data_IF_481127526120
#
_entry.id   IF_481127526120
#
_cell.length_a   1.000
_cell.length_b   1.000
_cell.length_c   1.000
_cell.angle_alpha   90.00
_cell.angle_beta   90.00
_cell.angle_gamma   90.00
#
_symmetry.space_group_name_H-M   'P 1'
#
loop_
_entity.id
_entity.type
_entity.pdbx_description
1 polymer ?
#
# COMPACT_ATOMS: atom_id res chain seq x y z
N UNK A 1 -20.42 -1.55 47.08
CA UNK A 1 -19.90 -0.62 48.32
C UNK A 1 -18.99 0.43 47.38
N UNK A 2 -17.67 -0.79 47.29
CA UNK A 2 -16.15 0.27 46.93
C UNK A 2 -16.19 0.76 45.51
N UNK A 3 -17.07 0.53 44.63
CA UNK A 3 -17.22 1.60 43.56
C UNK A 3 -17.86 2.59 43.86
N UNK A 4 -19.07 2.64 44.34
CA UNK A 4 -19.74 3.73 45.00
C UNK A 4 -18.85 4.89 45.86
N UNK A 5 -17.94 4.29 46.66
CA UNK A 5 -17.06 4.77 47.62
C UNK A 5 -15.72 5.45 46.31
N UNK A 6 -15.38 4.77 45.28
CA UNK A 6 -14.41 5.63 44.55
C UNK A 6 -15.48 7.11 43.86
N UNK A 7 -16.40 6.40 43.28
CA UNK A 7 -17.51 7.02 42.73
C UNK A 7 -17.45 8.52 43.23
N UNK A 8 -17.96 8.43 44.89
CA UNK A 8 -18.41 9.71 45.59
C UNK A 8 -16.55 10.30 45.94
N UNK A 9 -15.54 9.88 46.16
CA UNK A 9 -14.47 10.94 46.11
C UNK A 9 -13.87 11.09 45.11
N UNK A 10 -14.29 10.84 43.72
CA UNK A 10 -14.16 11.67 42.02
C UNK A 10 -15.56 12.64 41.92
N UNK A 11 -16.46 12.71 41.85
CA UNK A 11 -17.63 13.46 41.91
C UNK A 11 -17.75 14.42 42.97
N UNK A 12 -17.60 14.56 44.31
CA UNK A 12 -17.94 15.38 45.12
C UNK A 12 -16.95 16.72 45.36
N UNK A 13 -15.98 16.33 44.64
CA UNK A 13 -15.22 17.66 44.40
C UNK A 13 -16.07 18.63 43.65
N UNK A 14 -17.36 18.15 42.53
CA UNK A 14 -17.88 18.76 41.41
C UNK A 14 -19.17 19.37 42.32
N UNK A 15 -19.73 18.61 43.65
CA UNK A 15 -20.89 18.50 43.93
C UNK A 15 -21.26 19.97 44.99
N UNK A 16 -22.17 20.83 44.77
CA UNK A 16 -21.84 21.66 46.02
C UNK A 16 -23.32 21.61 46.79
N UNK A 17 -23.58 21.19 48.58
CA UNK A 17 -24.66 20.78 49.12
C UNK A 17 -24.72 22.25 50.35
N UNK A 18 -26.17 22.55 50.33
CA UNK A 18 -26.45 23.03 51.15
C UNK A 18 -25.82 23.08 52.80
N UNK A 19 -25.20 24.50 53.59
CA UNK A 19 -24.87 23.29 54.79
C UNK A 19 -23.47 22.86 54.66
N UNK A 20 -22.70 22.82 53.55
CA UNK A 20 -21.14 22.30 53.34
C UNK A 20 -20.36 22.85 52.90
N UNK A 21 -19.19 23.00 52.64
CA UNK A 21 -17.99 23.63 51.91
C UNK A 21 -18.13 22.66 50.93
N UNK A 22 -18.30 23.55 49.41
CA UNK A 22 -18.17 22.24 48.06
C UNK A 22 -16.65 21.30 48.91
N UNK A 23 -17.19 20.00 47.98
CA UNK A 23 -16.45 18.69 48.15
C UNK A 23 -15.73 18.40 49.37
N UNK A 24 -16.91 18.57 50.34
CA UNK A 24 -16.59 18.06 51.71
C UNK A 24 -18.13 17.51 53.05
N UNK A 25 -19.02 17.29 51.76
CA UNK A 25 -20.44 16.84 52.42
C UNK A 25 -20.23 15.27 51.84
N UNK A 26 -20.12 14.36 53.56
CA UNK A 26 -20.43 13.22 53.44
C UNK A 26 -21.11 12.41 52.63
N UNK A 27 -20.75 11.28 52.13
CA UNK A 27 -21.54 10.47 50.88
C UNK A 27 -23.27 10.26 51.08
N UNK A 28 -23.40 10.08 52.72
CA UNK A 28 -24.47 9.88 52.95
C UNK A 28 -25.64 10.62 53.14
N UNK A 29 -24.95 12.56 52.88
CA UNK A 29 -25.66 13.46 53.04
C UNK A 29 -25.96 13.98 51.20
N UNK A 30 -24.93 13.94 50.67
CA UNK A 30 -24.98 13.82 48.92
C UNK A 30 -26.24 13.09 48.97
N UNK A 31 -26.21 11.35 49.50
CA UNK A 31 -27.00 10.28 48.69
C UNK A 31 -28.20 10.17 49.48
N UNK A 32 -28.55 11.51 50.62
CA UNK A 32 -29.55 11.78 50.92
C UNK A 32 -30.63 13.26 50.44
N UNK A 33 -29.59 13.61 49.74
CA UNK A 33 -29.94 15.12 49.08
C UNK A 33 -30.40 14.96 48.00
N UNK A 34 -29.75 14.33 47.05
CA UNK A 34 -29.74 13.92 45.67
C UNK A 34 -30.23 13.00 45.01
N UNK A 35 -30.75 11.87 46.50
CA UNK A 35 -31.35 10.55 45.99
C UNK A 35 -30.09 9.61 45.79
N UNK A 36 -30.12 8.35 46.12
CA UNK A 36 -29.23 7.22 46.18
C UNK A 36 -28.64 6.99 44.81
N UNK A 37 -29.48 6.86 43.53
CA UNK A 37 -28.75 6.77 42.64
C UNK A 37 -27.80 7.64 41.94
N UNK A 38 -27.24 9.15 42.11
CA UNK A 38 -26.78 9.63 42.33
C UNK A 38 -25.05 9.55 41.64
N UNK A 39 -24.61 8.33 42.38
CA UNK A 39 -23.56 7.93 42.07
C UNK A 39 -23.65 6.35 41.49
N UNK A 40 -24.64 6.40 40.84
CA UNK A 40 -24.92 4.75 40.54
C UNK A 40 -23.96 4.57 38.58
N UNK A 41 -24.54 5.52 38.06
CA UNK A 41 -23.74 5.80 36.66
C UNK A 41 -21.84 6.11 36.85
N UNK A 42 -21.09 6.51 37.27
CA UNK A 42 -19.84 6.54 37.79
C UNK A 42 -19.59 4.85 38.12
N UNK A 43 -20.52 4.35 39.10
CA UNK A 43 -20.69 2.67 39.83
C UNK A 43 -20.21 2.11 39.10
N UNK A 44 -21.27 1.95 38.24
CA UNK A 44 -21.48 1.27 37.08
C UNK A 44 -20.08 1.26 35.73
N UNK A 45 -19.88 2.57 35.73
CA UNK A 45 -18.85 2.44 34.43
C UNK A 45 -17.16 2.19 34.88
N UNK A 46 -17.42 2.38 36.03
CA UNK A 46 -16.21 1.36 36.97
C UNK A 46 -16.12 -0.03 37.25
N UNK A 47 -16.91 -0.68 37.60
CA UNK A 47 -17.28 -1.73 37.67
C UNK A 47 -17.53 -2.67 36.35
N UNK A 48 -17.92 -2.65 35.18
CA UNK A 48 -18.82 -2.86 33.94
C UNK A 48 -17.13 -3.01 33.63
N UNK A 49 -16.69 -2.84 33.23
CA UNK A 49 -15.50 -3.33 31.90
C UNK A 49 -14.83 -4.60 32.83
N UNK A 50 -14.68 -5.18 34.39
CA UNK A 50 -13.95 -5.90 34.80
C UNK A 50 -15.17 -6.73 34.88
N UNK A 51 -16.48 -6.87 35.09
CA UNK A 51 -17.60 -7.57 35.15
C UNK A 51 -17.87 -8.10 33.65
N UNK A 52 -17.77 -7.33 32.89
CA UNK A 52 -17.35 -7.91 31.24
C UNK A 52 -16.50 -9.06 31.20
N UNK A 53 -15.76 -8.45 31.12
CA UNK A 53 -14.44 -9.31 30.74
C UNK A 53 -14.67 -10.56 31.82
N UNK A 54 -14.83 -11.12 32.74
CA UNK A 54 -14.87 -11.77 33.82
C UNK A 54 -16.51 -12.80 32.92
N UNK A 55 -17.05 -12.18 32.76
CA UNK A 55 -18.55 -12.71 32.41
C UNK A 55 -18.15 -12.94 30.81
N UNK A 56 -16.90 -12.40 30.01
CA UNK A 56 -16.79 -12.95 28.76
C UNK A 56 -15.73 -14.47 28.89
N UNK A 57 -14.85 -14.62 29.95
CA UNK A 57 -13.53 -15.30 30.32
C UNK A 57 -14.55 -16.40 30.74
N UNK A 58 -15.87 -16.43 31.65
CA UNK A 58 -16.44 -17.46 32.01
C UNK A 58 -17.49 -18.39 31.62
N UNK A 59 -18.11 -17.60 29.79
CA UNK A 59 -19.10 -17.94 28.90
C UNK A 59 -18.21 -18.46 28.10
N UNK A 60 -16.83 -18.58 28.48
CA UNK A 60 -15.70 -18.94 26.97
C UNK A 60 -16.22 -18.70 25.49
N UNK A 61 -16.53 -17.38 25.54
CA UNK A 61 -17.31 -17.02 23.76
C UNK A 61 -16.14 -16.26 23.40
N UNK A 62 -15.91 -16.33 21.59
CA UNK A 62 -15.04 -15.51 20.95
C UNK A 62 -15.77 -14.63 20.93
N UNK A 63 -15.79 -13.03 21.34
CA UNK A 63 -16.15 -11.77 21.65
C UNK A 63 -15.24 -11.33 20.50
N UNK A 64 -16.05 -10.57 19.69
CA UNK A 64 -15.55 -9.80 18.46
C UNK A 64 -15.80 -8.09 18.83
N UNK A 65 -16.78 -8.06 19.43
CA UNK A 65 -17.61 -6.86 19.58
C UNK A 65 -18.52 -6.58 20.36
N UNK A 66 -18.86 -5.64 21.27
CA UNK A 66 -20.36 -5.69 21.90
C UNK A 66 -20.88 -4.66 21.16
N UNK A 67 -22.55 -4.98 21.25
CA UNK A 67 -23.22 -4.65 19.94
C UNK A 67 -23.87 -3.39 20.34
N UNK A 68 -23.21 -2.33 21.69
CA UNK A 68 -23.82 -1.50 22.62
C UNK A 68 -25.56 -1.31 23.02
N UNK A 69 -25.83 -2.97 22.77
CA UNK A 69 -27.34 -2.79 23.82
C UNK A 69 -26.73 -3.20 25.35
N UNK A 70 -26.16 -2.51 25.74
CA UNK A 70 -26.32 -2.63 27.46
C UNK A 70 -27.54 -2.39 27.92
N UNK A 71 -28.03 -3.17 28.58
CA UNK A 71 -28.98 -2.76 29.20
C UNK A 71 -28.38 -3.17 30.71
N UNK A 72 -29.64 -2.24 31.86
CA UNK A 72 -29.84 -2.59 33.03
C UNK A 72 -30.56 -2.58 33.69
N UNK A 73 -30.96 -4.41 33.92
CA UNK A 73 -32.05 -5.15 34.63
C UNK A 73 -32.55 -4.78 35.69
N UNK A 74 -31.16 -4.61 36.73
CA UNK A 74 -31.65 -4.09 38.12
C UNK A 74 -30.12 -3.35 38.62
N UNK A 75 -30.80 -2.40 39.38
CA UNK A 75 -29.24 -1.58 40.02
C UNK A 75 -29.87 -1.46 41.42
N UNK A 76 -28.79 -1.52 42.68
CA UNK A 76 -29.01 -1.45 43.69
C UNK A 76 -27.52 -0.94 44.57
N UNK A 77 -27.67 -0.88 45.78
CA UNK A 77 -26.51 -0.74 46.73
C UNK A 77 -25.42 -1.51 46.71
N UNK A 78 -26.28 -3.26 46.52
CA UNK A 78 -25.64 -4.59 46.73
C UNK A 78 -24.70 -5.13 46.05
N UNK A 79 -25.36 -3.97 44.25
CA UNK A 79 -25.05 -4.17 42.94
C UNK A 79 -25.61 -4.41 41.96
N UNK A 80 -25.16 -4.48 40.83
CA UNK A 80 -26.14 -3.98 39.66
C UNK A 80 -26.46 -5.47 38.43
N UNK A 81 -27.61 -5.66 38.15
CA UNK A 81 -27.10 -6.97 37.01
C UNK A 81 -27.67 -6.25 35.69
N UNK A 82 -26.78 -6.51 34.74
CA UNK A 82 -26.84 -6.22 33.25
C UNK A 82 -26.91 -7.43 32.10
N UNK A 83 -27.91 -6.56 31.29
CA UNK A 83 -27.47 -7.90 29.99
C UNK A 83 -27.09 -7.10 28.99
N UNK A 84 -25.92 -7.55 28.53
CA UNK A 84 -25.31 -7.27 26.72
C UNK A 84 -25.58 -8.65 25.67
N UNK A 85 -26.02 -7.55 24.43
CA UNK A 85 -25.94 -8.05 22.86
C UNK A 85 -24.20 -7.99 22.66
N UNK A 86 -23.72 -9.25 22.46
CA UNK A 86 -22.55 -9.72 22.08
C UNK A 86 -22.36 -10.42 20.43
N UNK A 87 -21.09 -9.72 19.76
CA UNK A 87 -21.03 -10.33 18.44
C UNK A 87 -19.71 -11.10 18.60
N UNK A 88 -19.84 -12.84 18.49
CA UNK A 88 -19.04 -13.23 18.21
C UNK A 88 -18.76 -14.18 16.72
N UNK A 89 -17.66 -14.39 16.48
CA UNK A 89 -16.87 -15.18 15.83
C UNK A 89 -17.83 -16.13 15.79
N UNK A 90 -17.96 -16.53 13.80
CA UNK A 90 -18.71 -17.01 13.23
C UNK A 90 -18.28 -18.73 13.60
N UNK A 91 -18.85 -19.58 13.34
CA UNK A 91 -18.50 -20.96 13.12
C UNK A 91 -17.98 -20.91 11.12
N UNK A 92 -16.45 -21.52 11.21
CA UNK A 92 -16.11 -21.20 10.16
C UNK A 92 -15.99 -22.81 9.61
N UNK A 93 -16.17 -23.54 8.46
CA UNK A 93 -16.01 -24.76 7.83
C UNK A 93 -14.92 -24.68 6.52
N UNK A 94 -13.98 -25.58 6.49
CA UNK A 94 -13.07 -25.42 5.38
C UNK A 94 -12.52 -26.58 4.95
N UNK A 95 -12.81 -27.09 3.84
CA UNK A 95 -12.15 -28.04 3.08
C UNK A 95 -11.47 -28.34 2.27
N UNK A 96 -10.79 -29.49 1.56
CA UNK A 96 -10.15 -29.71 0.23
C UNK A 96 -9.24 -28.31 0.29
N UNK A 97 -8.51 -27.90 1.53
CA UNK A 97 -7.31 -26.92 1.44
C UNK A 97 -6.55 -27.60 1.18
N UNK A 98 -5.98 -28.66 0.95
CA UNK A 98 -4.71 -29.31 0.63
C UNK A 98 -4.57 -29.83 -1.04
N UNK A 99 -3.88 -29.73 -1.20
CA UNK A 99 -3.76 -30.46 -3.06
C UNK A 99 -4.11 -28.91 -3.74
N UNK A 100 -4.16 -27.44 -3.37
CA UNK A 100 -4.56 -26.18 -4.07
C UNK A 100 -3.71 -26.45 -5.40
N UNK A 101 -4.46 -26.02 -6.71
CA UNK A 101 -3.29 -26.02 -7.74
C UNK A 101 -2.66 -24.59 -8.04
N UNK A 102 -1.47 -24.44 -8.18
CA UNK A 102 -1.22 -23.41 -8.95
C UNK A 102 -0.37 -23.22 -9.80
N UNK A 103 0.09 -21.90 -10.58
CA UNK A 103 0.45 -22.03 -12.08
C UNK A 103 1.80 -20.40 -11.53
N UNK A 104 2.15 -21.01 -10.58
CA UNK A 104 3.88 -20.06 -10.78
C UNK A 104 4.23 -19.53 -12.34
N UNK A 105 4.79 -18.55 -12.40
CA UNK A 105 5.57 -17.95 -13.17
C UNK A 105 6.73 -17.57 -13.66
N UNK A 106 7.47 -18.15 -14.47
CA UNK A 106 9.04 -18.43 -14.62
C UNK A 106 10.08 -17.62 -13.71
N UNK A 107 10.72 -17.42 -13.02
CA UNK A 107 10.98 -16.38 -12.43
C UNK A 107 12.64 -15.98 -13.06
N UNK A 108 12.95 -16.64 -14.47
CA UNK A 108 13.76 -16.05 -15.00
C UNK A 108 14.27 -14.25 -15.64
N UNK A 109 15.04 -14.38 -14.86
CA UNK A 109 15.45 -12.75 -15.16
C UNK A 109 16.98 -12.85 -16.64
N UNK A 110 16.29 -12.29 -17.63
CA UNK A 110 16.64 -11.73 -18.77
C UNK A 110 17.81 -10.56 -18.62
N UNK A 111 19.22 -10.88 -19.96
CA UNK A 111 20.65 -9.98 -19.93
C UNK A 111 19.20 -8.35 -19.97
N UNK A 112 18.44 -8.36 -20.80
CA UNK A 112 17.57 -7.55 -21.33
C UNK A 112 17.41 -7.01 -19.29
N UNK A 113 16.59 -7.23 -18.81
CA UNK A 113 16.13 -6.68 -17.36
C UNK A 113 17.31 -6.59 -16.89
N UNK A 114 18.71 -6.45 -16.67
CA UNK A 114 19.53 -6.38 -16.05
C UNK A 114 20.09 -4.84 -17.23
N UNK A 115 20.26 -4.62 -18.00
CA UNK A 115 20.58 -4.03 -18.97
C UNK A 115 19.42 -2.51 -18.64
N UNK A 116 18.26 -2.71 -18.80
CA UNK A 116 17.03 -2.03 -18.12
C UNK A 116 17.32 -1.35 -16.88
N UNK A 117 17.65 -1.86 -15.46
CA UNK A 117 18.00 -1.60 -14.31
C UNK A 117 19.30 -0.69 -14.32
N UNK A 118 20.33 -1.23 -15.11
CA UNK A 118 21.58 -0.41 -15.47
C UNK A 118 21.37 0.49 -15.75
N UNK A 119 20.69 1.13 -17.15
CA UNK A 119 20.24 2.23 -17.66
C UNK A 119 19.04 3.35 -17.00
N UNK A 120 18.39 2.79 -16.26
CA UNK A 120 17.96 3.33 -15.30
C UNK A 120 18.75 4.36 -13.82
N UNK A 121 19.77 3.23 -13.74
CA UNK A 121 20.85 3.93 -12.80
C UNK A 121 21.02 5.14 -13.82
N UNK A 122 22.00 4.24 -15.15
CA UNK A 122 22.85 5.73 -15.57
C UNK A 122 21.78 6.89 -15.88
N UNK A 123 20.68 6.92 -16.37
CA UNK A 123 19.55 7.93 -16.59
C UNK A 123 19.69 8.95 -15.03
N UNK A 124 19.77 8.38 -13.76
CA UNK A 124 19.50 8.95 -12.30
C UNK A 124 21.19 10.35 -12.27
N UNK A 125 22.01 9.35 -12.97
CA UNK A 125 23.53 9.78 -13.30
C UNK A 125 23.56 11.19 -14.36
N UNK A 126 22.48 10.96 -15.28
CA UNK A 126 22.66 11.76 -16.61
C UNK A 126 22.65 13.06 -16.28
N UNK A 127 22.56 14.09 -16.54
CA UNK A 127 22.81 15.84 -16.70
C UNK A 127 22.26 15.91 -18.26
N UNK A 128 21.43 17.36 -17.93
CA UNK A 128 21.00 17.97 -19.27
C UNK A 128 22.53 19.02 -19.21
N UNK A 129 23.47 19.07 -20.53
CA UNK A 129 24.09 19.70 -20.98
C UNK A 129 24.32 20.84 -22.58
N UNK A 130 24.22 21.51 -22.50
CA UNK A 130 24.21 22.27 -24.31
C UNK A 130 25.28 21.67 -24.62
N UNK A 131 24.52 21.37 -26.03
CA UNK A 131 25.47 20.36 -27.03
C UNK A 131 25.09 20.97 -28.26
N UNK A 132 26.28 20.88 -28.84
CA UNK A 132 26.63 21.51 -30.63
C UNK A 132 25.96 20.24 -31.50
N UNK A 133 24.75 19.88 -31.46
CA UNK A 133 24.35 18.77 -32.00
C UNK A 133 23.02 19.00 -32.95
N UNK A 134 22.60 18.73 -33.81
CA UNK A 134 21.27 18.78 -34.28
C UNK A 134 19.95 17.98 -33.42
N UNK A 135 18.93 19.17 -32.81
CA UNK A 135 17.88 18.60 -31.91
C UNK A 135 17.38 17.27 -32.21
N UNK A 136 17.23 16.44 -31.14
CA UNK A 136 16.95 15.16 -31.05
C UNK A 136 15.48 15.09 -30.37
N UNK A 137 14.76 13.67 -30.20
CA UNK A 137 13.21 13.78 -29.20
C UNK A 137 14.38 13.14 -27.92
N UNK A 138 13.63 14.00 -26.78
CA UNK A 138 13.85 14.15 -25.41
C UNK A 138 15.10 14.99 -25.29
N UNK A 139 15.16 15.85 -26.27
CA UNK A 139 16.36 16.87 -25.79
C UNK A 139 15.60 18.39 -25.92
N UNK A 140 16.01 19.44 -25.02
CA UNK A 140 15.72 20.21 -24.48
C UNK A 140 15.93 21.66 -25.48
N UNK A 141 14.98 22.42 -26.15
CA UNK A 141 15.42 23.52 -27.06
C UNK A 141 14.88 24.25 -26.18
N UNK A 142 15.67 25.46 -26.33
CA UNK A 142 15.67 26.59 -25.66
C UNK A 142 15.36 27.90 -26.96
N UNK A 143 14.05 28.46 -26.81
CA UNK A 143 13.91 29.29 -27.83
C UNK A 143 12.84 30.37 -28.16
N UNK A 144 13.29 31.39 -28.67
CA UNK A 144 12.38 32.05 -29.01
C UNK A 144 11.03 32.00 -30.10
N UNK A 145 9.96 32.38 -29.85
CA UNK A 145 8.96 32.22 -31.07
C UNK A 145 7.71 33.21 -30.93
N UNK A 146 7.53 33.33 -32.52
CA UNK A 146 6.40 34.32 -32.29
C UNK A 146 5.16 33.86 -33.38
N UNK A 147 4.22 33.34 -32.91
CA UNK A 147 3.20 32.71 -33.50
C UNK A 147 2.33 34.12 -34.20
N UNK A 148 1.60 33.72 -35.57
CA UNK A 148 0.46 34.99 -36.14
C UNK A 148 -0.03 34.14 -36.88
N UNK A 149 -1.39 34.19 -37.02
CA UNK A 149 -2.45 33.80 -38.25
C UNK A 149 -2.86 35.07 -39.47
N UNK A 150 -2.36 34.45 -40.50
CA UNK A 150 -2.80 35.27 -41.47
C UNK A 150 -1.90 37.05 -41.29
N UNK A 151 -0.58 36.63 -40.75
CA UNK A 151 0.57 37.61 -40.64
C UNK A 151 -0.11 38.65 -38.95
N UNK A 152 -1.29 38.42 -38.82
CA UNK A 152 -1.47 38.75 -37.20
C UNK A 152 -1.16 38.27 -36.12
N UNK A 153 -0.06 38.64 -34.95
CA UNK A 153 0.03 37.75 -34.02
C UNK A 153 -0.87 37.95 -32.99
N UNK A 154 -1.22 37.09 -32.13
CA UNK A 154 -2.05 36.81 -31.43
C UNK A 154 -1.94 36.56 -30.06
N UNK A 155 -2.16 36.70 -29.00
CA UNK A 155 -2.35 37.09 -27.55
C UNK A 155 -1.36 35.29 -27.42
N UNK A 156 -0.31 35.18 -26.32
CA UNK A 156 0.13 34.10 -25.88
C UNK A 156 0.90 33.52 -26.63
N UNK A 157 0.82 34.43 -28.18
CA UNK A 157 1.79 33.16 -29.39
C UNK A 157 3.00 33.45 -29.50
N UNK A 158 3.95 34.08 -28.44
CA UNK A 158 4.77 35.03 -28.15
C UNK A 158 5.70 34.40 -27.01
N UNK A 159 6.85 33.35 -26.74
CA UNK A 159 7.56 33.52 -25.36
C UNK A 159 9.24 34.34 -25.84
N UNK A 160 9.97 34.34 -24.98
CA UNK A 160 11.32 34.55 -25.35
C UNK A 160 12.02 33.56 -24.09
N UNK A 161 13.50 33.16 -24.76
CA UNK A 161 14.22 32.21 -23.70
C UNK A 161 13.23 30.74 -23.05
N UNK A 162 12.02 30.57 -24.00
CA UNK A 162 11.48 29.37 -23.60
C UNK A 162 12.25 27.86 -23.67
N UNK A 163 11.95 26.96 -22.88
CA UNK A 163 12.68 25.62 -22.51
C UNK A 163 11.22 24.72 -23.06
N UNK A 164 11.63 24.14 -24.14
CA UNK A 164 10.58 23.12 -24.90
C UNK A 164 11.49 21.94 -24.97
N UNK A 165 11.10 20.92 -24.13
CA UNK A 165 11.58 18.86 -24.52
C UNK A 165 10.72 18.24 -26.26
N UNK A 166 11.55 18.29 -26.56
CA UNK A 166 10.73 17.44 -28.19
C UNK A 166 10.50 16.41 -27.48
N UNK A 167 9.33 16.22 -27.97
CA UNK A 167 8.54 14.68 -28.30
C UNK A 167 7.84 14.67 -27.27
N UNK A 168 7.49 15.64 -26.47
CA UNK A 168 6.48 15.73 -25.15
C UNK A 168 5.15 15.91 -25.47
N UNK A 169 4.95 16.54 -27.07
CA UNK A 169 3.73 17.25 -27.41
C UNK A 169 3.12 18.08 -26.60
N UNK A 170 3.49 18.65 -25.95
CA UNK A 170 3.41 19.94 -24.81
C UNK A 170 2.68 21.09 -25.62
N UNK A 171 3.25 21.03 -27.14
CA UNK A 171 3.00 22.00 -28.00
C UNK A 171 1.91 21.39 -28.97
N UNK A 172 0.84 22.15 -29.66
CA UNK A 172 0.28 21.94 -31.07
C UNK A 172 1.10 21.38 -31.90
N UNK A 173 0.11 19.92 -31.88
CA UNK A 173 0.74 18.99 -32.97
C UNK A 173 1.58 19.26 -34.45
N UNK A 174 2.60 18.98 -34.48
CA UNK A 174 3.29 19.13 -35.79
C UNK A 174 4.26 20.03 -35.10
N UNK A 175 4.31 20.89 -34.63
CA UNK A 175 5.29 22.05 -33.72
C UNK A 175 6.46 21.23 -33.90
N UNK A 176 6.62 20.43 -32.53
CA UNK A 176 7.98 19.99 -32.02
C UNK A 176 8.88 19.14 -33.30
N UNK A 177 7.66 18.74 -34.12
CA UNK A 177 8.67 17.69 -35.21
C UNK A 177 8.98 18.54 -36.11
N UNK A 178 8.75 19.93 -36.63
CA UNK A 178 9.38 20.06 -37.21
C UNK A 178 10.78 21.33 -36.45
N UNK A 179 10.94 21.29 -35.76
CA UNK A 179 12.22 21.79 -35.09
C UNK A 179 13.03 20.28 -34.69
N UNK A 180 13.02 19.25 -35.13
CA UNK A 180 13.89 18.14 -34.83
C UNK A 180 14.66 18.22 -36.15
N UNK A 181 16.40 18.12 -35.94
CA UNK A 181 17.33 18.03 -36.90
C UNK A 181 17.82 19.60 -37.23
N UNK A 182 17.39 20.80 -36.62
CA UNK A 182 17.73 22.03 -36.33
C UNK A 182 18.90 22.35 -35.33
N UNK A 183 19.72 23.22 -35.47
CA UNK A 183 20.49 23.47 -34.46
C UNK A 183 20.60 24.87 -33.31
N UNK A 184 21.24 24.88 -32.86
CA UNK A 184 21.24 26.45 -32.35
C UNK A 184 22.11 27.48 -33.31
N UNK A 185 21.31 28.61 -33.28
CA UNK A 185 21.22 29.72 -34.12
C UNK A 185 20.47 29.54 -35.27
N UNK A 186 19.74 28.53 -35.44
CA UNK A 186 18.37 28.44 -36.34
C UNK A 186 17.41 29.46 -36.45
N UNK A 187 16.81 29.69 -37.75
CA UNK A 187 15.55 30.35 -37.64
C UNK A 187 14.62 29.47 -38.26
N UNK A 188 13.54 29.08 -37.65
CA UNK A 188 12.85 27.85 -38.21
C UNK A 188 11.16 28.31 -38.38
N UNK A 189 10.88 28.59 -39.40
CA UNK A 189 9.54 28.91 -40.06
C UNK A 189 8.28 27.64 -39.61
N UNK A 190 8.05 27.74 -38.56
CA UNK A 190 7.08 26.54 -38.01
C UNK A 190 5.57 26.36 -38.71
N UNK A 191 5.05 25.81 -39.47
CA UNK A 191 3.85 26.22 -39.51
C UNK A 191 2.76 24.48 -39.40
N UNK A 192 2.11 25.18 -38.94
CA UNK A 192 0.81 23.93 -37.85
C UNK A 192 -0.66 25.05 -37.60
N UNK A 193 -1.46 23.85 -37.62
CA UNK A 193 -2.66 24.44 -37.41
C UNK A 193 -3.29 23.73 -36.09
N UNK A 194 -4.11 24.60 -35.54
CA UNK A 194 -4.42 24.15 -34.12
C UNK A 194 -5.81 23.56 -34.28
N UNK A 195 -5.37 22.42 -32.93
CA UNK A 195 -7.06 21.72 -32.85
C UNK A 195 -8.58 21.97 -32.96
N UNK A 196 -9.16 21.37 -33.33
CA UNK A 196 -10.73 21.84 -33.42
C UNK A 196 -11.04 22.18 -32.26
N UNK A 197 -10.87 21.14 -30.96
CA UNK A 197 -10.81 21.61 -29.74
C UNK A 197 -10.14 22.11 -28.79
N UNK A 198 -9.36 23.42 -29.16
CA UNK A 198 -8.37 23.84 -28.57
C UNK A 198 -9.62 24.72 -27.45
N UNK A 199 -8.48 24.94 -26.30
CA UNK A 199 -9.62 25.77 -25.56
C UNK A 199 -9.83 27.39 -25.85
N UNK A 200 -9.32 28.11 -26.71
CA UNK A 200 -9.07 29.44 -27.10
C UNK A 200 -10.09 28.84 -28.47
N UNK A 201 -11.52 29.07 -28.47
CA UNK A 201 -12.19 29.45 -29.92
C UNK A 201 -11.21 30.17 -30.79
N UNK A 202 -11.05 31.18 -30.03
CA UNK A 202 -10.88 31.73 -31.55
C UNK A 202 -9.57 31.70 -32.50
N UNK A 203 -8.87 30.51 -31.91
CA UNK A 203 -7.84 29.51 -32.60
C UNK A 203 -8.47 28.37 -32.98
N UNK A 204 -9.55 27.98 -32.77
CA UNK A 204 -9.62 26.29 -32.98
C UNK A 204 -9.44 25.93 -34.41
N UNK A 205 -8.99 25.37 -35.05
CA UNK A 205 -9.00 25.17 -36.56
C UNK A 205 -8.39 26.24 -37.25
N UNK A 206 -7.85 26.89 -37.45
CA UNK A 206 -6.88 27.92 -37.83
C UNK A 206 -5.32 27.80 -37.79
N UNK A 207 -5.23 28.16 -39.49
CA UNK A 207 -3.81 27.68 -39.24
C UNK A 207 -2.64 29.11 -38.98
N UNK A 208 -1.39 28.56 -38.18
CA UNK A 208 -1.09 29.67 -37.95
C UNK A 208 1.05 29.30 -38.00
N UNK A 209 1.43 30.54 -38.42
CA UNK A 209 2.91 30.76 -38.64
C UNK A 209 3.84 30.47 -37.48
N UNK A 210 4.51 30.56 -36.77
CA UNK A 210 5.11 30.28 -35.92
C UNK A 210 6.76 30.87 -36.43
N UNK A 211 7.48 31.76 -35.76
CA UNK A 211 8.86 32.10 -36.37
C UNK A 211 9.67 31.84 -34.98
N UNK A 212 10.29 30.57 -35.14
CA UNK A 212 11.45 30.02 -34.38
C UNK A 212 12.88 30.50 -34.08
N UNK A 213 13.71 31.15 -32.92
CA UNK A 213 14.95 30.91 -33.27
C UNK A 213 15.26 30.19 -32.27
N UNK A 214 15.86 29.39 -32.00
CA UNK A 214 16.68 28.24 -31.36
C UNK A 214 17.53 28.82 -30.91
N UNK A 215 18.01 29.05 -29.54
CA UNK A 215 19.40 29.66 -29.02
C UNK A 215 19.87 28.54 -28.11
N UNK A 216 19.82 27.68 -27.82
CA UNK A 216 20.51 26.43 -26.85
C UNK A 216 19.66 25.16 -27.64
N UNK A 217 20.53 24.07 -27.36
CA UNK A 217 20.09 22.63 -27.48
C UNK A 217 20.63 22.11 -26.24
N UNK A 218 19.58 21.68 -25.68
CA UNK A 218 20.30 20.99 -24.66
C UNK A 218 20.24 19.20 -24.51
N UNK A 219 20.89 18.73 -24.09
CA UNK A 219 20.46 17.12 -24.73
C UNK A 219 21.20 16.51 -23.42
N UNK A 220 20.53 15.52 -23.20
CA UNK A 220 21.44 14.35 -21.70
C UNK A 220 22.58 13.80 -21.92
N UNK A 221 23.39 13.84 -21.47
CA UNK A 221 24.77 13.27 -20.89
C UNK A 221 24.46 12.47 -19.88
N UNK A 222 24.67 11.07 -20.55
CA UNK A 222 24.93 10.17 -19.89
C UNK A 222 26.10 9.50 -20.03
N UNK A 223 26.58 8.85 -18.41
CA UNK A 223 27.98 8.73 -18.25
C UNK A 223 28.42 7.70 -18.92
N UNK A 224 29.42 7.35 -19.23
CA UNK A 224 30.12 5.75 -19.55
C UNK A 224 29.77 5.04 -18.24
N UNK A 225 29.20 3.77 -19.15
CA UNK A 225 28.64 2.70 -17.89
C UNK A 225 30.65 1.68 -17.66
N UNK A 226 31.35 2.43 -17.33
CA UNK A 226 32.67 1.82 -17.32
C UNK A 226 33.04 1.60 -15.48
N UNK A 227 34.54 0.98 -15.24
CA UNK A 227 34.45 0.87 -13.57
C UNK A 227 34.69 1.90 -12.99
N UNK A 228 34.90 3.08 -13.32
CA UNK A 228 35.35 4.15 -12.76
C UNK A 228 33.79 4.78 -12.74
N UNK A 229 33.12 5.33 -13.04
CA UNK A 229 31.42 5.29 -12.68
C UNK A 229 30.76 4.31 -11.63
N UNK A 230 31.35 2.82 -12.14
CA UNK A 230 30.86 1.76 -10.77
C UNK A 230 31.44 2.48 -9.59
N UNK A 231 32.50 2.65 -9.62
CA UNK A 231 32.82 2.78 -8.05
C UNK A 231 32.61 4.27 -7.82
N UNK A 232 32.75 5.03 -8.31
CA UNK A 232 31.81 6.36 -7.58
C UNK A 232 30.51 6.19 -7.22
N UNK A 233 29.42 5.42 -7.84
CA UNK A 233 28.15 5.12 -7.42
C UNK A 233 27.65 4.13 -6.18
N UNK A 234 28.66 3.05 -6.23
CA UNK A 234 28.51 1.98 -5.42
C UNK A 234 29.72 1.34 -4.63
N UNK A 235 29.53 -0.01 -4.30
CA UNK A 235 30.70 -0.35 -3.43
C UNK A 235 31.60 -0.96 -4.17
N UNK A 236 31.39 -1.84 -5.46
CA UNK A 236 32.20 -2.84 -6.50
C UNK A 236 33.34 -1.96 -7.23
N UNK A 237 33.97 -2.71 -7.47
CA UNK A 237 35.12 -1.91 -7.80
C UNK A 237 35.44 -1.94 -9.56
N UNK A 238 34.11 -3.30 -9.99
CA UNK A 238 34.35 -3.43 -11.88
C UNK A 238 32.64 -3.16 -12.03
N UNK A 239 32.77 -3.04 -13.43
CA UNK A 239 31.43 -3.26 -14.57
C UNK A 239 30.64 -5.04 -14.36
N UNK A 240 31.36 -5.70 -14.19
CA UNK A 240 31.36 -7.00 -13.74
C UNK A 240 30.73 -7.17 -12.26
N UNK A 241 31.32 -6.92 -11.20
CA UNK A 241 30.68 -7.38 -9.79
C UNK A 241 28.97 -6.23 -9.38
N UNK A 242 29.17 -4.81 -10.30
CA UNK A 242 28.17 -4.70 -10.38
C UNK A 242 26.88 -5.29 -11.40
N UNK A 243 27.17 -5.51 -12.15
CA UNK A 243 26.33 -5.90 -13.27
C UNK A 243 25.25 -8.05 -12.50
N UNK A 244 26.44 -8.06 -11.57
CA UNK A 244 26.13 -9.48 -11.02
C UNK A 244 25.76 -9.62 -9.73
N UNK A 245 25.73 -8.23 -9.00
CA UNK A 245 24.98 -7.35 -7.89
C UNK A 245 23.06 -7.39 -8.60
N UNK A 246 23.71 -6.15 -9.44
CA UNK A 246 21.92 -6.38 -9.99
C UNK A 246 20.99 -7.55 -10.58
N UNK A 247 21.77 -8.50 -11.21
CA UNK A 247 21.27 -9.85 -11.45
C UNK A 247 20.98 -10.67 -10.27
N UNK A 248 21.57 -10.74 -8.95
CA UNK A 248 21.57 -11.19 -7.35
C UNK A 248 20.00 -10.23 -7.21
N UNK A 249 19.93 -9.13 -7.03
CA UNK A 249 18.57 -8.18 -6.96
C UNK A 249 17.58 -8.84 -7.55
N UNK A 250 17.94 -9.28 -8.58
CA UNK A 250 16.47 -9.11 -9.49
C UNK A 250 15.62 -10.43 -9.39
N UNK A 251 16.98 -11.20 -9.42
CA UNK A 251 16.39 -13.22 -9.33
C UNK A 251 15.98 -12.85 -7.92
N UNK A 252 16.27 -12.28 -6.79
CA UNK A 252 15.71 -12.48 -5.19
C UNK A 252 14.33 -11.45 -5.43
N UNK A 253 14.58 -10.26 -6.14
CA UNK A 253 13.15 -9.87 -6.56
C UNK A 253 12.09 -10.53 -7.04
N UNK A 254 12.72 -11.53 -8.35
CA UNK A 254 11.61 -12.23 -9.49
C UNK A 254 10.90 -13.54 -8.36
N UNK A 255 12.30 -14.05 -7.66
CA UNK A 255 11.83 -15.08 -6.78
C UNK A 255 11.06 -14.61 -5.46
N UNK A 256 10.51 -13.31 -4.99
CA UNK A 256 10.18 -12.39 -4.02
C UNK A 256 8.41 -12.67 -4.55
N UNK A 257 8.55 -12.30 -6.21
CA UNK A 257 7.43 -11.36 -6.91
C UNK A 257 6.78 -13.14 -6.88
N UNK A 258 7.14 -14.31 -7.79
CA UNK A 258 6.75 -15.41 -7.88
C UNK A 258 6.43 -16.12 -6.82
N UNK A 259 6.76 -15.76 -5.19
CA UNK A 259 6.37 -16.35 -4.21
C UNK A 259 5.02 -15.37 -3.39
N UNK A 260 5.12 -14.38 -3.68
CA UNK A 260 3.79 -13.86 -3.42
C UNK A 260 2.65 -13.82 -4.65
N UNK A 261 2.72 -14.01 -5.71
CA UNK A 261 2.26 -14.49 -6.74
C UNK A 261 1.46 -15.94 -6.78
N UNK A 262 1.97 -17.01 -6.28
CA UNK A 262 1.44 -18.53 -5.38
C UNK A 262 0.77 -18.12 -4.46
N UNK A 263 1.42 -16.54 -3.08
CA UNK A 263 0.23 -17.16 -2.02
C UNK A 263 -0.83 -16.26 -2.49
N UNK A 264 -0.97 -15.39 -3.04
CA UNK A 264 -2.30 -14.89 -3.99
C UNK A 264 -3.26 -15.60 -4.46
N UNK A 265 -2.69 -16.80 -5.50
CA UNK A 265 -3.67 -17.91 -5.70
C UNK A 265 -3.80 -18.64 -4.63
N UNK A 266 -3.58 -19.06 -3.46
CA UNK A 266 -3.48 -19.70 -2.91
C UNK A 266 -4.68 -19.11 -1.89
N UNK A 267 -4.58 -17.76 -1.99
CA UNK A 267 -5.23 -17.04 -0.95
C UNK A 267 -6.59 -16.95 -1.83
N UNK A 268 -7.00 -16.46 -3.05
CA UNK A 268 -7.94 -16.72 -3.31
C UNK A 268 -8.67 -18.13 -3.44
N UNK A 269 -8.45 -18.84 -3.49
CA UNK A 269 -8.52 -20.57 -3.26
C UNK A 269 -9.32 -21.27 -2.08
N UNK A 270 -8.79 -20.19 -1.10
CA UNK A 270 -9.08 -20.79 0.37
C UNK A 270 -9.61 -19.72 0.19
N UNK A 271 -10.86 -18.78 0.02
CA UNK A 271 -11.52 -17.72 -0.02
C UNK A 271 -12.27 -18.09 -0.50
N UNK A 272 -12.39 -18.85 -1.54
CA UNK A 272 -13.88 -19.31 -2.24
C UNK A 272 -14.19 -20.71 -1.40
N UNK A 273 -13.09 -21.47 -0.99
CA UNK A 273 -13.03 -22.89 0.25
C UNK A 273 -14.25 -22.71 1.38
N UNK A 274 -14.12 -22.07 2.27
CA UNK A 274 -14.19 -21.07 3.13
C UNK A 274 -16.10 -20.75 3.28
N UNK A 275 -16.57 -21.50 4.54
CA UNK A 275 -18.52 -21.18 4.38
C UNK A 275 -18.17 -20.52 5.46
N UNK A 276 -18.68 -19.78 5.77
CA UNK A 276 -18.76 -18.80 6.69
C UNK A 276 -20.11 -17.68 6.51
N UNK A 277 -20.88 -17.52 7.68
CA UNK A 277 -21.42 -16.63 7.82
C UNK A 277 -20.63 -15.23 8.57
N UNK A 278 -20.18 -14.34 7.52
CA UNK A 278 -19.29 -13.33 8.55
C UNK A 278 -20.20 -12.38 8.91
N UNK A 279 -19.99 -11.76 10.05
CA UNK A 279 -20.52 -10.57 10.79
C UNK A 279 -20.42 -9.64 10.21
N UNK A 280 -20.96 -8.68 9.76
CA UNK A 280 -20.67 -7.24 9.46
C UNK A 280 -19.96 -6.41 10.53
N UNK A 281 -19.79 -6.52 11.55
CA UNK A 281 -19.24 -6.07 12.71
C UNK A 281 -17.19 -6.59 12.21
N UNK A 282 -16.96 -7.75 12.11
CA UNK A 282 -15.59 -8.11 11.65
C UNK A 282 -15.01 -7.65 10.55
N UNK A 283 -16.12 -7.06 9.51
CA UNK A 283 -15.90 -6.27 8.68
C UNK A 283 -15.89 -5.03 8.47
N UNK A 284 -16.34 -4.51 9.42
CA UNK A 284 -16.24 -2.84 9.64
C UNK A 284 -15.09 -2.82 10.50
N UNK A 285 -14.48 -4.00 11.64
CA UNK A 285 -13.21 -3.70 12.12
C UNK A 285 -12.18 -3.90 11.16
N UNK A 286 -12.00 -4.35 10.14
CA UNK A 286 -11.00 -4.81 9.41
C UNK A 286 -10.96 -3.61 8.35
N UNK A 287 -11.93 -2.79 8.01
CA UNK A 287 -11.90 -1.55 7.07
C UNK A 287 -11.20 -0.32 7.86
N UNK A 288 -11.49 -0.44 9.24
CA UNK A 288 -10.93 0.26 10.35
C UNK A 288 -8.68 0.32 10.47
N UNK A 289 -9.02 -1.20 10.55
CA UNK A 289 -7.50 -1.07 10.13
C UNK A 289 -7.40 -1.37 8.45
N UNK A 290 -7.93 -0.84 7.52
CA UNK A 290 -7.09 -0.70 6.08
C UNK A 290 -7.11 0.69 6.43
N UNK A 291 -7.80 1.34 6.64
CA UNK A 291 -7.69 2.88 6.81
C UNK A 291 -7.00 3.43 7.74
N UNK A 292 -6.90 3.19 8.78
CA UNK A 292 -5.78 3.16 9.77
C UNK A 292 -3.99 2.98 8.90
N UNK A 293 -3.71 1.84 8.16
CA UNK A 293 -2.75 1.43 7.52
C UNK A 293 -2.49 2.59 6.36
N UNK A 294 -3.35 2.88 5.57
CA UNK A 294 -3.88 3.67 4.39
C UNK A 294 -3.25 5.17 5.07
N UNK A 295 -3.81 5.41 6.12
CA UNK A 295 -3.53 6.85 6.70
C UNK A 295 -1.77 7.17 7.10
N UNK A 296 -1.24 5.86 7.67
CA UNK A 296 0.18 5.86 8.12
C UNK A 296 0.98 5.58 6.66
N UNK A 297 0.24 5.48 5.41
CA UNK A 297 0.95 5.32 4.58
C UNK A 297 1.17 6.85 3.89
N UNK A 298 0.34 7.43 3.62
CA UNK A 298 0.06 8.65 3.29
C UNK A 298 0.88 9.73 3.92
N UNK A 299 0.67 9.75 5.53
CA UNK A 299 1.63 10.33 6.25
C UNK A 299 3.14 10.21 6.37
N UNK A 300 3.15 9.26 5.60
CA UNK A 300 4.98 8.64 5.82
C UNK A 300 5.28 9.33 3.83
N UNK A 301 4.35 9.34 3.24
CA UNK A 301 4.47 10.54 1.91
C UNK A 301 4.03 12.01 2.39
N UNK A 302 4.18 12.23 3.33
CA UNK A 302 4.35 13.86 3.77
C UNK A 302 2.60 14.33 3.56
N UNK A 303 1.39 13.39 3.10
CA UNK A 303 0.35 13.64 2.70
C UNK A 303 -0.88 13.18 4.11
N UNK A 304 -1.95 14.18 4.08
CA UNK A 304 -3.14 14.20 5.19
C UNK A 304 -3.99 13.42 4.91
N UNK A 305 -4.60 12.41 5.47
CA UNK A 305 -6.15 11.98 4.61
C UNK A 305 -6.78 12.85 4.24
N UNK A 306 -7.10 13.84 5.19
CA UNK A 306 -8.04 14.98 4.85
C UNK A 306 -7.51 15.76 3.44
N UNK A 307 -6.80 15.87 3.24
CA UNK A 307 -5.84 16.95 2.10
C UNK A 307 -6.28 15.65 0.94
N UNK A 308 -5.91 14.43 0.87
CA UNK A 308 -5.82 13.21 0.04
C UNK A 308 -7.57 13.41 -0.32
N UNK A 309 -8.56 13.31 0.53
CA UNK A 309 -10.33 13.24 0.69
C UNK A 309 -10.30 14.86 -0.37
N UNK A 310 -10.03 15.58 -0.17
CA UNK A 310 -10.23 16.45 -0.94
C UNK A 310 -9.68 16.77 -2.11
N UNK A 311 -8.33 16.37 -2.48
CA UNK A 311 -8.08 16.31 -3.79
C UNK A 311 -8.76 15.48 -4.72
N UNK A 312 -9.10 14.75 -3.91
CA UNK A 312 -9.54 13.07 -4.94
C UNK A 312 -11.26 13.01 -4.89
N UNK A 313 -11.81 14.43 -4.36
CA UNK A 313 -13.04 14.93 -4.14
C UNK A 313 -14.07 13.50 -3.61
N UNK A 314 -13.09 12.68 -2.74
CA UNK A 314 -13.42 11.17 -1.88
C UNK A 314 -14.10 11.59 -0.83
N UNK A 315 -15.40 11.24 0.02
CA UNK A 315 -15.71 11.74 1.50
C UNK A 315 -15.41 9.97 2.30
N UNK A 316 -15.23 10.51 3.40
CA UNK A 316 -15.00 9.04 4.61
C UNK A 316 -15.97 7.88 3.93
N UNK A 317 -16.96 7.94 3.78
CA UNK A 317 -18.44 6.82 3.20
C UNK A 317 -17.60 6.22 1.97
N UNK A 318 -17.89 6.53 1.30
CA UNK A 318 -17.03 6.28 -0.05
C UNK A 318 -15.47 5.57 0.11
N UNK A 319 -14.57 6.26 0.61
CA UNK A 319 -13.62 5.86 0.69
C UNK A 319 -13.96 4.27 2.41
N UNK A 320 -14.69 4.03 2.69
CA UNK A 320 -15.11 2.91 3.62
C UNK A 320 -15.31 1.47 2.91
N UNK A 321 -16.28 2.32 1.84
CA UNK A 321 -16.79 1.37 0.71
C UNK A 321 -16.03 0.77 -0.14
N UNK A 322 -14.56 1.59 -0.76
CA UNK A 322 -13.94 1.13 -1.48
C UNK A 322 -13.07 0.04 -0.67
N UNK A 323 -12.81 -0.03 0.19
CA UNK A 323 -11.41 -1.17 1.13
C UNK A 323 -12.89 -2.02 1.24
N UNK A 324 -14.17 -1.70 1.52
CA UNK A 324 -15.17 -3.55 1.90
C UNK A 324 -14.80 -4.05 0.88
N UNK A 325 -15.17 -4.66 0.12
CA UNK A 325 -14.35 -5.73 -0.52
C UNK A 325 -13.31 -6.55 -0.09
N UNK A 326 -12.52 -5.73 0.40
CA UNK A 326 -10.85 -6.61 0.40
C UNK A 326 -10.90 -6.63 1.79
N UNK A 327 -11.41 -5.81 3.04
CA UNK A 327 -11.33 -6.39 4.02
C UNK A 327 -12.24 -7.47 4.10
N UNK A 328 -13.51 -7.72 3.49
CA UNK A 328 -14.03 -8.74 3.49
C UNK A 328 -13.14 -10.77 3.24
N UNK A 329 -12.27 -9.96 1.98
CA UNK A 329 -11.31 -11.02 1.66
C UNK A 329 -10.68 -11.55 2.48
N UNK A 330 -9.52 -10.27 2.97
CA UNK A 330 -9.00 -10.48 4.24
C UNK A 330 -9.60 -11.12 5.43
N UNK A 331 -10.71 -10.85 5.79
CA UNK A 331 -11.33 -11.79 7.32
C UNK A 331 -11.71 -13.05 6.99
N UNK A 332 -11.99 -13.27 5.53
CA UNK A 332 -12.27 -14.59 5.16
C UNK A 332 -10.92 -15.47 4.97
N UNK A 333 -10.30 -14.89 4.98
CA UNK A 333 -8.12 -15.81 5.23
C UNK A 333 -8.12 -15.70 5.78
N UNK A 334 -8.49 -15.08 6.70
CA UNK A 334 -8.06 -15.04 8.28
C UNK A 334 -8.19 -16.08 8.79
N UNK A 335 -9.95 -15.93 8.68
CA UNK A 335 -10.79 -17.04 9.40
C UNK A 335 -10.60 -18.66 8.47
N UNK A 336 -10.27 -18.65 7.60
CA UNK A 336 -9.87 -19.50 7.19
C UNK A 336 -8.61 -20.43 7.33
N UNK A 337 -6.97 -19.42 7.71
CA UNK A 337 -6.06 -19.95 7.92
C UNK A 337 -6.33 -20.16 9.84
N UNK A 338 -6.80 -19.47 10.29
CA UNK A 338 -7.07 -20.02 12.37
C UNK A 338 -7.92 -21.42 11.83
N UNK A 339 -8.74 -21.71 10.81
CA UNK A 339 -9.16 -22.48 10.99
C UNK A 339 -8.63 -23.90 10.80
N UNK A 340 -7.70 -23.59 9.29
CA UNK A 340 -6.70 -24.76 9.05
C UNK A 340 -5.56 -24.66 10.46
N UNK A 341 -5.55 -23.64 10.85
CA UNK A 341 -4.48 -24.01 12.70
C UNK A 341 -4.99 -25.18 13.48
N UNK A 342 -6.40 -24.72 13.48
CA UNK A 342 -7.01 -25.78 14.90
C UNK A 342 -6.99 -27.27 13.99
N UNK A 343 -7.80 -27.40 13.05
CA UNK A 343 -7.31 -28.62 12.18
C UNK A 343 -6.12 -29.36 12.18
N UNK A 344 -5.37 -28.77 11.46
CA UNK A 344 -3.85 -29.63 11.87
C UNK A 344 -3.46 -29.22 13.09
N UNK A 345 -4.03 -29.23 14.17
CA UNK A 345 -3.10 -28.96 15.52
C UNK A 345 -1.70 -27.96 16.17
N UNK A 346 -1.58 -26.94 14.76
CA UNK A 346 -0.74 -25.86 14.69
C UNK A 346 -0.58 -25.09 15.90
N UNK A 347 0.46 -24.99 16.71
CA UNK A 347 0.87 -24.26 17.90
C UNK A 347 2.08 -23.23 17.22
N UNK A 348 2.07 -22.13 18.36
CA UNK A 348 3.02 -21.41 18.55
C UNK A 348 3.85 -21.37 19.68
N UNK A 349 5.28 -21.91 19.41
CA UNK A 349 6.04 -21.97 20.87
C UNK A 349 6.50 -20.75 21.68
N UNK A 350 7.10 -20.50 22.89
CA UNK A 350 7.20 -19.21 23.15
C UNK A 350 8.89 -18.77 22.63
N UNK A 351 9.39 -20.13 22.60
CA UNK A 351 11.06 -19.32 21.52
C UNK A 351 10.43 -18.76 20.13
N UNK A 352 9.49 -18.71 19.35
CA UNK A 352 9.02 -18.45 18.23
C UNK A 352 8.25 -17.47 18.50
N UNK A 353 7.34 -17.11 19.51
CA UNK A 353 6.91 -15.56 19.92
C UNK A 353 7.96 -14.63 20.54
N UNK A 354 9.27 -15.01 20.99
CA UNK A 354 9.94 -14.15 21.52
C UNK A 354 10.76 -13.76 20.54
N UNK A 355 11.51 -14.57 19.57
CA UNK A 355 12.14 -14.70 18.22
C UNK A 355 11.38 -13.48 17.30
N UNK A 356 9.84 -13.78 17.13
CA UNK A 356 9.13 -12.75 16.04
C UNK A 356 8.89 -11.08 16.74
N UNK A 357 8.66 -11.14 18.57
CA UNK A 357 9.12 -9.78 19.06
C UNK A 357 10.46 -9.76 18.94
N UNK A 358 11.62 -10.00 18.74
CA UNK A 358 12.91 -9.78 18.51
C UNK A 358 12.77 -9.11 16.73
N UNK A 359 12.21 -9.66 15.88
CA UNK A 359 12.84 -9.42 14.48
C UNK A 359 11.65 -8.00 14.53
N UNK A 360 10.62 -7.78 14.85
CA UNK A 360 10.02 -6.69 14.52
C UNK A 360 10.29 -4.94 15.51
N UNK A 361 11.28 -5.61 16.77
CA UNK A 361 11.93 -4.61 17.57
C UNK A 361 13.34 -4.45 16.63
N UNK A 362 13.48 -5.22 16.08
CA UNK A 362 15.06 -4.48 14.58
C UNK A 362 14.27 -4.35 13.64
N UNK A 363 13.51 -4.85 12.86
CA UNK A 363 13.04 -4.25 11.58
C UNK A 363 12.15 -2.66 12.23
N UNK A 364 11.43 -2.36 12.94
CA UNK A 364 10.79 -1.00 13.16
C UNK A 364 11.88 0.12 14.74
N UNK A 365 13.43 -0.88 14.18
CA UNK A 365 14.41 0.09 15.51
C UNK A 365 13.70 0.46 16.65
N UNK A 366 13.12 -0.50 17.05
CA UNK A 366 12.43 0.27 18.82
C UNK A 366 12.63 -0.90 19.77
N UNK A 367 12.33 -0.67 20.57
CA UNK A 367 12.53 -1.18 21.92
C UNK A 367 11.59 -2.68 22.36
N UNK A 368 12.14 -3.84 22.34
CA UNK A 368 11.15 -5.17 22.40
C UNK A 368 9.65 -4.82 23.25
N UNK A 369 10.03 -3.82 24.52
CA UNK A 369 9.42 -3.66 25.77
C UNK A 369 8.18 -2.96 24.83
N UNK A 370 8.16 -2.49 24.45
CA UNK A 370 7.41 -1.30 23.33
C UNK A 370 6.59 -2.19 22.53
N UNK A 371 7.27 -2.83 21.74
CA UNK A 371 6.74 -3.80 20.85
C UNK A 371 5.42 -5.04 21.73
N UNK A 372 6.03 -5.40 22.83
CA UNK A 372 5.45 -6.23 23.84
C UNK A 372 4.11 -5.45 24.27
N UNK A 373 4.14 -4.22 24.38
CA UNK A 373 3.17 -3.14 24.95
C UNK A 373 2.03 -2.81 23.86
N UNK A 374 2.05 -3.10 22.49
CA UNK A 374 1.92 -2.42 21.20
C UNK A 374 0.65 -3.81 20.94
N UNK A 375 1.82 -5.24 20.69
CA UNK A 375 1.04 -6.39 20.15
C UNK A 375 0.72 -7.65 20.99
N UNK A 376 -0.14 -7.73 21.45
CA UNK A 376 -0.34 -8.98 22.42
C UNK A 376 0.34 -10.04 22.14
N UNK A 377 0.24 -11.04 23.11
CA UNK A 377 1.10 -12.53 22.85
C UNK A 377 -0.06 -13.02 22.26
N UNK A 378 -1.03 -12.66 22.86
CA UNK A 378 -2.60 -13.59 21.77
C UNK A 378 -2.62 -13.23 20.57
N UNK A 379 -2.58 -12.03 20.26
CA UNK A 379 -2.35 -11.48 18.40
C UNK A 379 -1.06 -12.19 18.10
N UNK A 380 -0.07 -12.23 18.89
CA UNK A 380 1.57 -12.64 17.84
C UNK A 380 1.18 -13.62 17.67
N UNK A 381 0.51 -14.75 18.75
CA UNK A 381 0.48 -16.24 18.34
C UNK A 381 -0.85 -16.57 17.30
N UNK A 382 -1.61 -15.61 17.26
CA UNK A 382 -2.65 -15.84 16.04
C UNK A 382 -1.62 -15.73 14.97
N UNK A 383 -0.67 -15.10 14.70
CA UNK A 383 -0.39 -14.64 13.28
C UNK A 383 0.78 -15.47 13.27
N UNK A 384 1.28 -15.82 13.92
CA UNK A 384 2.65 -16.84 13.74
C UNK A 384 1.57 -18.35 13.61
N UNK A 385 0.24 -18.91 14.04
CA UNK A 385 -0.19 -19.66 13.62
C UNK A 385 -0.76 -19.87 12.02
N UNK A 386 -1.22 -18.62 12.29
CA UNK A 386 -1.59 -18.32 10.44
C UNK A 386 -0.65 -18.15 9.13
N UNK A 387 0.44 -17.82 9.48
CA UNK A 387 1.52 -18.03 8.38
C UNK A 387 2.25 -19.85 8.53
N UNK A 388 1.96 -20.68 9.82
CA UNK A 388 2.73 -21.73 9.74
C UNK A 388 1.26 -22.47 8.83
N UNK A 389 0.14 -22.23 9.20
CA UNK A 389 -1.18 -22.93 8.73
C UNK A 389 -0.88 -22.58 6.89
N UNK A 390 -0.89 -21.16 6.00
CA UNK A 390 -0.25 -20.78 4.88
C UNK A 390 0.95 -21.46 4.20
N UNK A 391 1.60 -21.65 5.12
CA UNK A 391 3.12 -22.45 4.84
C UNK A 391 2.49 -23.73 4.54
N UNK A 392 2.01 -25.09 5.52
CA UNK A 392 1.29 -26.09 4.78
C UNK A 392 0.56 -25.95 3.69
N UNK A 393 -0.64 -24.70 3.54
CA UNK A 393 -0.87 -25.48 2.32
C UNK A 393 -0.30 -24.72 1.19
N UNK A 394 0.86 -24.45 1.49
CA UNK A 394 1.46 -23.95 -0.03
C UNK A 394 2.41 -25.11 -0.61
N UNK A 395 3.12 -25.59 0.91
CA UNK A 395 3.94 -27.23 0.63
C UNK A 395 3.25 -28.03 0.18
N UNK A 396 1.78 -27.97 0.52
CA UNK A 396 0.86 -29.60 0.12
C UNK A 396 0.18 -28.95 -1.51
N UNK A 397 0.77 -27.78 -1.76
CA UNK A 397 -0.20 -27.10 -3.57
C UNK A 397 0.91 -27.94 -4.60
N UNK A 398 -0.29 -28.45 -5.70
CA UNK A 398 0.46 -29.18 -6.71
C UNK A 398 0.31 -28.28 -7.59
N UNK A 399 1.55 -27.82 -8.23
CA UNK A 399 1.95 -27.08 -9.28
C UNK A 399 1.09 -27.89 -11.06
N UNK A 400 0.75 -26.49 -11.05
CA UNK A 400 0.33 -26.75 -12.34
C UNK A 400 0.86 -26.06 -13.71
N UNK A 401 2.10 -26.84 -14.53
CA UNK A 401 2.91 -26.48 -15.45
C UNK A 401 1.92 -26.17 -16.41
N UNK A 402 1.48 -25.11 -16.96
CA UNK A 402 0.74 -24.44 -18.76
C UNK A 402 1.60 -25.52 -19.43
N UNK A 403 1.52 -26.37 -20.34
CA UNK A 403 1.66 -26.72 -21.29
C UNK A 403 2.13 -26.00 -22.84
N UNK A 404 1.29 -24.95 -22.26
CA UNK A 404 1.37 -24.25 -24.16
C UNK A 404 2.70 -23.28 -24.25
N UNK A 405 3.27 -22.88 -22.79
CA UNK A 405 4.58 -22.31 -23.13
C UNK A 405 5.89 -22.80 -23.64
N UNK A 406 5.70 -24.55 -23.57
CA UNK A 406 6.62 -24.86 -24.01
C UNK A 406 7.21 -25.32 -25.90
N UNK A 407 5.83 -24.67 -26.15
CA UNK A 407 5.43 -24.95 -28.33
C UNK A 407 6.33 -23.76 -28.58
N UNK A 408 7.16 -22.76 -27.88
CA UNK A 408 7.71 -22.30 -28.20
C UNK A 408 9.36 -21.69 -28.29
N UNK A 409 9.92 -22.83 -28.37
CA UNK A 409 11.51 -23.00 -28.80
C UNK A 409 11.35 -23.81 -30.00
N UNK A 410 12.00 -22.85 -31.15
CA UNK A 410 12.47 -23.21 -32.67
C UNK A 410 13.64 -24.20 -32.44
N UNK A 411 13.29 -25.55 -32.70
CA UNK A 411 14.10 -26.39 -32.85
C UNK A 411 15.35 -25.80 -33.99
N UNK A 412 17.02 -25.85 -33.26
CA UNK A 412 18.18 -26.16 -33.33
C UNK A 412 18.51 -26.76 -34.91
N UNK A 413 18.02 -26.63 -35.88
CA UNK A 413 18.52 -28.03 -37.09
C UNK A 413 19.66 -27.84 -37.14
N UNK A 414 20.53 -28.58 -36.81
CA UNK A 414 21.81 -29.50 -36.41
C UNK A 414 21.95 -29.55 -38.19
N UNK A 415 22.67 -29.06 -39.30
CA UNK A 415 23.09 -29.44 -40.39
C UNK A 415 24.34 -30.44 -40.30
N UNK A 416 23.88 -31.65 -40.22
CA UNK A 416 25.46 -32.27 -40.65
C UNK A 416 26.08 -32.46 -41.77
N UNK A 417 26.93 -32.14 -42.46
CA UNK A 417 27.83 -32.24 -43.67
C UNK A 417 28.56 -33.25 -43.47
N UNK A 418 28.03 -34.66 -44.01
CA UNK A 418 29.16 -35.44 -44.05
C UNK A 418 29.92 -35.01 -45.66
N UNK A 419 31.00 -34.70 -45.33
CA UNK A 419 31.94 -34.71 -46.22
C UNK A 419 32.39 -36.37 -46.97
N UNK A 420 31.93 -36.48 -48.00
CA UNK A 420 32.43 -37.98 -48.91
C UNK A 420 34.28 -37.57 -49.04
N UNK A 421 34.90 -38.66 -48.80
CA UNK A 421 36.20 -38.70 -49.46
C UNK A 421 35.66 -39.84 -50.79
N UNK A 422 35.99 -39.69 -51.33
CA UNK A 422 36.29 -40.60 -53.10
C UNK A 422 38.06 -40.19 -53.48
N UNK A 423 38.65 -40.81 -53.33
CA UNK A 423 39.84 -42.04 -53.83
C UNK A 423 39.87 -41.23 -55.75
N UNK A 424 40.42 -40.47 -55.59
CA UNK A 424 42.52 -40.89 -56.90
C UNK A 424 43.79 -40.34 -56.50
#
# INVERSE_FOLDING_TARGET
>A
NDALNRTYHKEIKKISLPGFRKGKAPRSFVEKYYGEQVFYEGAVNDIFPVAFEEAVKESKLDVITDNNDFEIVEIGKQGFTFKISVITKPEVNIANYKGLKIEPKDPEVKEEDIDAEINKTLDRYSRMVTMDKAAENDDIVVMDFEGSIDGVPFEGGAAENYSLTLGTKMFIPGFEDQLLGHKAGDEVDVNVSFPEDYHAAELAGKPALFKVKIHEIKGKETPAFDDEFVKDISEFDTVAEYREDVRKKLDAKAHADVAADIDNQLMEQLNDLLEAEIPEAMIELQIDEELRAFNFRLQSQGLKLETYMQLTGTNPKSLREQFKEQAERQVKIRLALEKIGQLENITASDEEIEEEYKNLSELYKTDIDKVKAIISREGQTKDIIARKAMNLVRDEAVVEVNKDEKAAKPAKTTKSTKAKAADK
#
